data_IF_900144098276
#
_entry.id   IF_900144098276
#
_cell.length_a   1.000
_cell.length_b   1.000
_cell.length_c   1.000
_cell.angle_alpha   90.00
_cell.angle_beta   90.00
_cell.angle_gamma   90.00
#
_symmetry.space_group_name_H-M   'P 1'
#
loop_
_entity.id
_entity.type
_entity.pdbx_description
1 polymer ?
#
# COMPACT_ATOMS: atom_id res chain seq x y z
N UNK A 1 -17.17 -3.07 2.59
CA UNK A 1 -18.72 -3.18 2.44
C UNK A 1 -19.37 -3.34 4.22
N UNK A 2 -19.99 -2.54 4.44
CA UNK A 2 -20.49 -2.24 5.74
C UNK A 2 -21.61 -3.43 6.01
N UNK A 3 -21.63 -4.04 7.43
CA UNK A 3 -22.40 -4.79 7.80
C UNK A 3 -24.17 -4.41 7.73
N UNK A 4 -25.28 -4.33 7.61
CA UNK A 4 -26.51 -3.47 8.32
C UNK A 4 -26.71 -4.05 9.46
N UNK A 5 -26.21 -5.52 10.16
CA UNK A 5 -26.69 -6.22 10.95
C UNK A 5 -25.82 -5.75 12.45
N UNK A 6 -24.34 -5.71 12.66
CA UNK A 6 -23.20 -5.15 13.68
C UNK A 6 -23.15 -3.95 13.07
N UNK A 7 -22.59 -2.89 11.97
CA UNK A 7 -22.01 -1.77 11.57
C UNK A 7 -20.98 -1.85 11.39
N UNK A 8 -19.89 -3.30 11.35
CA UNK A 8 -18.60 -3.45 11.22
C UNK A 8 -18.52 -3.36 9.77
N UNK A 9 -17.17 -2.50 9.45
CA UNK A 9 -16.67 -2.43 7.89
C UNK A 9 -16.12 -3.97 7.42
N UNK A 10 -16.08 -4.37 6.56
CA UNK A 10 -15.45 -5.57 6.01
C UNK A 10 -15.10 -5.33 4.57
N UNK A 11 -14.30 -6.45 4.08
CA UNK A 11 -13.57 -6.37 2.64
C UNK A 11 -15.30 -6.97 1.95
N UNK A 12 -15.32 -5.97 0.86
CA UNK A 12 -16.29 -5.95 -0.10
C UNK A 12 -16.64 -7.76 -0.84
N UNK A 13 -15.71 -8.41 -0.58
CA UNK A 13 -15.12 -9.91 -1.29
C UNK A 13 -16.06 -11.09 -0.97
N UNK A 14 -16.35 -10.06 0.76
CA UNK A 14 -16.96 -11.07 2.05
C UNK A 14 -18.41 -11.89 1.58
N UNK A 15 -19.17 -12.99 1.14
CA UNK A 15 -20.35 -13.33 1.34
C UNK A 15 -20.74 -13.22 2.49
N UNK A 16 -19.83 -13.17 4.30
CA UNK A 16 -20.64 -13.21 5.45
C UNK A 16 -19.80 -12.45 6.23
N UNK A 17 -20.59 -11.77 7.21
CA UNK A 17 -19.71 -11.25 7.87
C UNK A 17 -19.22 -11.60 9.00
N UNK A 18 -17.52 -11.02 9.27
CA UNK A 18 -17.12 -12.14 9.91
C UNK A 18 -17.15 -12.25 11.30
N UNK A 19 -17.66 -11.00 12.04
CA UNK A 19 -18.73 -10.74 13.62
C UNK A 19 -19.25 -11.25 13.57
N UNK A 20 -20.45 -11.32 12.79
CA UNK A 20 -21.87 -11.99 13.25
C UNK A 20 -22.96 -12.85 12.51
N UNK A 21 -21.43 -13.60 11.51
CA UNK A 21 -22.46 -14.09 10.57
C UNK A 21 -23.67 -13.87 9.78
N UNK A 22 -23.74 -12.48 9.80
CA UNK A 22 -24.72 -12.42 8.74
C UNK A 22 -24.51 -12.69 7.27
N UNK A 23 -25.10 -13.10 6.85
CA UNK A 23 -24.78 -13.29 5.15
C UNK A 23 -24.97 -11.69 4.86
N UNK A 24 -23.98 -11.16 3.51
CA UNK A 24 -24.12 -10.17 2.77
C UNK A 24 -24.19 -10.81 1.27
N UNK A 25 -24.86 -11.84 1.09
CA UNK A 25 -24.85 -11.74 -0.17
C UNK A 25 -25.26 -11.04 -0.86
N UNK A 26 -26.80 -10.58 -0.38
CA UNK A 26 -27.58 -9.52 -0.98
C UNK A 26 -27.32 -8.55 -1.30
N UNK A 27 -26.19 -7.74 -0.37
CA UNK A 27 -25.58 -6.87 -0.43
C UNK A 27 -24.26 -6.71 -1.70
N UNK A 28 -23.98 -8.09 -1.66
CA UNK A 28 -22.59 -8.45 -2.95
C UNK A 28 -23.16 -8.41 -4.18
N UNK A 29 -24.99 -8.73 -4.31
CA UNK A 29 -25.57 -8.46 -5.54
C UNK A 29 -25.38 -6.89 -6.21
N UNK A 30 -26.08 -6.16 -5.47
CA UNK A 30 -26.01 -4.68 -5.63
C UNK A 30 -24.63 -3.74 -6.06
N UNK A 31 -23.66 -4.41 -4.97
CA UNK A 31 -22.38 -3.62 -5.28
C UNK A 31 -21.48 -4.19 -6.25
N UNK A 32 -21.59 -5.49 -7.06
CA UNK A 32 -21.34 -6.31 -8.10
C UNK A 32 -20.25 -6.90 -7.38
N UNK A 33 -19.35 -7.94 -8.18
CA UNK A 33 -18.60 -8.98 -8.20
C UNK A 33 -17.27 -8.38 -7.89
N UNK A 34 -16.95 -8.11 -6.65
CA UNK A 34 -14.93 -7.90 -6.27
C UNK A 34 -14.60 -8.99 -6.50
N UNK A 35 -13.28 -9.13 -7.22
CA UNK A 35 -12.37 -9.83 -7.10
C UNK A 35 -11.71 -10.16 -6.21
N UNK A 36 -11.89 -11.71 -5.97
CA UNK A 36 -11.10 -11.71 -4.18
C UNK A 36 -9.37 -12.15 -4.40
N UNK A 37 -9.01 -10.53 -3.85
CA UNK A 37 -6.96 -10.11 -4.45
C UNK A 37 -6.91 -12.03 -4.02
N UNK A 38 -5.89 -11.99 -5.12
CA UNK A 38 -4.95 -13.22 -4.46
C UNK A 38 -3.64 -12.97 -3.50
N UNK A 39 -3.91 -13.74 -2.87
CA UNK A 39 -2.88 -13.78 -1.47
C UNK A 39 -1.67 -14.22 -1.86
N UNK A 40 -0.94 -14.78 -2.96
CA UNK A 40 0.68 -14.36 -3.24
C UNK A 40 0.63 -13.43 -4.22
N UNK A 41 -0.14 -12.74 -5.00
CA UNK A 41 0.40 -10.77 -5.20
C UNK A 41 0.29 -10.31 -3.72
N UNK A 42 -0.02 -10.43 -2.88
CA UNK A 42 -0.04 -9.45 -1.68
C UNK A 42 1.05 -9.19 -1.24
N UNK A 43 1.81 -8.06 -1.65
CA UNK A 43 3.16 -7.72 -0.63
C UNK A 43 3.03 -7.22 0.62
N UNK A 44 1.95 -7.26 1.51
CA UNK A 44 1.52 -7.56 2.69
C UNK A 44 1.83 -8.83 3.30
N UNK A 45 1.56 -10.08 2.60
CA UNK A 45 1.05 -11.17 3.11
C UNK A 45 2.03 -12.19 3.32
N UNK A 46 3.47 -11.14 3.24
CA UNK A 46 4.43 -11.78 3.97
C UNK A 46 4.67 -12.73 5.68
N UNK A 47 3.85 -13.39 5.84
CA UNK A 47 3.67 -13.87 6.82
C UNK A 47 5.26 -14.15 7.79
N UNK A 48 5.46 -13.85 8.90
CA UNK A 48 6.26 -14.20 9.74
C UNK A 48 6.13 -15.62 9.93
N UNK A 49 7.01 -16.23 9.27
CA UNK A 49 7.07 -17.86 9.61
C UNK A 49 7.58 -18.15 10.87
N UNK A 50 7.10 -18.00 11.88
CA UNK A 50 7.74 -17.93 13.20
C UNK A 50 6.70 -19.14 14.54
N UNK A 51 7.17 -20.01 13.83
CA UNK A 51 6.99 -21.49 15.28
C UNK A 51 7.44 -22.98 13.93
N UNK A 52 8.65 -23.49 13.60
CA UNK A 52 8.77 -24.60 13.73
C UNK A 52 10.51 -25.06 13.93
N UNK A 53 11.07 -24.37 14.51
CA UNK A 53 12.40 -24.70 15.34
C UNK A 53 12.44 -26.17 15.60
N UNK A 54 12.92 -26.99 14.94
CA UNK A 54 12.59 -28.08 14.92
C UNK A 54 14.80 -28.37 15.37
N UNK A 55 15.48 -28.64 16.19
CA UNK A 55 16.45 -28.74 16.22
C UNK A 55 16.68 -30.08 15.33
N UNK A 56 18.66 -29.84 15.08
CA UNK A 56 19.80 -30.97 14.96
C UNK A 56 20.45 -30.96 13.42
N UNK A 57 21.09 -30.09 13.37
CA UNK A 57 22.64 -31.00 12.73
C UNK A 57 23.10 -30.53 11.74
N UNK A 58 23.86 -29.76 11.23
CA UNK A 58 25.85 -29.54 10.67
C UNK A 58 25.08 -29.71 9.30
N UNK A 59 25.62 -28.83 8.59
CA UNK A 59 26.84 -28.42 7.24
C UNK A 59 26.75 -27.26 6.47
N UNK A 60 27.41 -26.16 7.65
CA UNK A 60 28.48 -25.04 6.55
C UNK A 60 27.72 -24.48 5.37
N UNK A 61 27.32 -23.50 5.77
CA UNK A 61 28.46 -21.99 4.85
C UNK A 61 27.90 -20.82 5.98
N UNK A 62 29.02 -20.39 6.40
CA UNK A 62 29.25 -19.19 7.09
C UNK A 62 29.77 -18.06 6.32
N UNK A 63 28.78 -16.66 5.96
CA UNK A 63 29.14 -15.23 6.25
C UNK A 63 28.09 -14.68 6.13
N UNK A 64 27.52 -14.29 7.57
CA UNK A 64 27.50 -12.88 8.14
C UNK A 64 26.45 -11.58 7.17
N UNK A 65 25.53 -11.46 7.52
CA UNK A 65 24.81 -10.91 8.97
C UNK A 65 24.03 -10.77 9.25
N UNK A 66 23.42 -11.40 10.31
CA UNK A 66 22.25 -11.25 10.57
C UNK A 66 22.02 -9.82 11.45
N UNK A 67 21.00 -9.07 10.71
CA UNK A 67 20.94 -7.93 11.34
C UNK A 67 19.50 -8.52 12.58
N UNK A 68 19.71 -8.51 13.80
CA UNK A 68 18.97 -8.44 14.80
C UNK A 68 17.35 -7.57 14.30
N UNK A 69 16.41 -8.14 14.32
CA UNK A 69 15.44 -7.45 15.04
C UNK A 69 15.48 -6.15 16.05
N UNK A 70 15.77 -5.47 15.84
CA UNK A 70 15.98 -4.25 16.80
C UNK A 70 15.20 -3.25 17.02
N UNK A 71 15.28 -3.11 18.00
CA UNK A 71 13.58 -2.21 19.38
C UNK A 71 14.23 -1.21 18.70
N UNK A 72 13.09 -0.75 18.12
CA UNK A 72 12.63 0.35 16.97
C UNK A 72 12.53 1.55 18.23
N UNK A 73 12.18 1.18 19.34
CA UNK A 73 11.51 2.23 20.37
C UNK A 73 12.87 3.20 20.91
N UNK A 74 14.02 2.78 20.21
CA UNK A 74 15.06 3.74 20.64
C UNK A 74 15.90 4.57 18.99
N UNK A 75 15.02 4.83 18.22
CA UNK A 75 15.49 5.06 17.38
C UNK A 75 14.62 7.16 17.47
N UNK A 76 15.91 7.75 17.96
CA UNK A 76 15.48 8.81 18.13
C UNK A 76 15.17 9.83 16.40
N UNK A 77 13.91 10.53 16.53
CA UNK A 77 13.30 10.65 15.38
C UNK A 77 13.04 12.13 15.28
N UNK A 78 14.09 12.64 16.46
CA UNK A 78 14.54 14.28 16.85
C UNK A 78 15.19 15.07 15.33
N UNK A 79 16.03 14.37 14.69
CA UNK A 79 17.02 14.60 13.41
C UNK A 79 16.38 14.58 11.92
N UNK A 80 14.64 14.24 12.18
CA UNK A 80 13.88 13.98 11.01
C UNK A 80 13.20 15.05 10.77
N UNK A 81 13.40 15.83 11.92
CA UNK A 81 12.75 16.96 11.87
C UNK A 81 13.85 17.84 10.68
N UNK A 82 13.50 18.12 9.60
CA UNK A 82 13.87 18.95 8.58
C UNK A 82 14.06 20.63 9.06
N UNK A 83 15.05 20.98 9.56
CA UNK A 83 15.39 22.08 10.03
C UNK A 83 15.68 22.99 8.65
N UNK A 84 14.89 23.07 7.71
CA UNK A 84 14.40 23.55 6.60
C UNK A 84 13.63 24.49 6.75
N UNK A 85 14.00 25.83 8.18
CA UNK A 85 13.47 27.09 7.78
C UNK A 85 13.67 27.64 6.10
N UNK A 86 12.83 26.86 5.45
CA UNK A 86 12.92 27.22 4.09
C UNK A 86 11.00 27.57 4.32
N UNK A 87 10.61 28.63 4.95
CA UNK A 87 9.54 29.10 3.87
C UNK A 87 9.40 28.53 2.42
N UNK A 88 9.57 27.35 2.33
CA UNK A 88 8.74 26.73 1.18
C UNK A 88 7.66 27.37 0.90
N UNK A 89 7.43 28.46 0.23
CA UNK A 89 6.23 29.23 -0.24
C UNK A 89 5.95 28.60 -1.10
N UNK A 90 5.65 26.94 -0.79
CA UNK A 90 4.71 26.09 -2.09
C UNK A 90 3.15 27.19 -2.72
N UNK A 91 3.87 28.24 -3.21
CA UNK A 91 2.78 28.86 -3.87
C UNK A 91 2.05 27.43 -4.44
N UNK A 92 0.65 27.85 -3.79
CA UNK A 92 -0.38 27.03 -3.60
C UNK A 92 -0.79 26.94 -5.45
N UNK A 93 -0.73 25.74 -5.66
CA UNK A 93 -0.58 25.37 -7.42
C UNK A 93 -1.84 25.96 -7.80
N UNK A 94 -2.05 27.33 -8.37
CA UNK A 94 -2.99 27.57 -9.36
C UNK A 94 -3.42 26.83 -10.18
N UNK A 95 -4.49 25.72 -10.12
CA UNK A 95 -5.29 25.07 -10.98
C UNK A 95 -4.89 25.67 -12.69
N UNK A 96 -5.26 26.79 -12.87
CA UNK A 96 -5.01 27.65 -13.51
C UNK A 96 -3.59 27.50 -14.77
N UNK A 97 -2.42 27.78 -13.93
CA UNK A 97 -1.32 27.53 -14.23
C UNK A 97 -1.06 25.92 -14.93
N UNK A 98 -2.01 25.07 -14.29
CA UNK A 98 -2.03 23.40 -14.77
C UNK A 98 -2.71 23.63 -16.06
N UNK A 99 -3.60 24.31 -16.43
CA UNK A 99 -4.10 24.54 -17.50
C UNK A 99 -3.10 25.38 -19.22
N UNK A 100 -2.49 26.02 -18.61
CA UNK A 100 -1.57 26.49 -19.52
C UNK A 100 -0.42 26.12 -20.05
N UNK A 101 -0.18 24.45 -18.93
CA UNK A 101 0.82 23.67 -19.56
C UNK A 101 0.42 22.64 -20.07
N UNK A 102 -0.40 22.40 -20.01
CA UNK A 102 -1.43 21.51 -20.71
C UNK A 102 -1.91 21.49 -21.93
N UNK A 103 -1.80 22.95 -22.21
CA UNK A 103 -1.69 23.28 -23.80
C UNK A 103 -0.84 23.88 -23.98
N UNK A 104 0.23 23.50 -23.27
CA UNK A 104 1.85 23.80 -24.33
C UNK A 104 1.98 23.26 -25.38
N UNK A 105 2.27 23.48 -26.38
CA UNK A 105 2.90 23.13 -27.56
C UNK A 105 4.15 22.24 -27.27
N UNK A 106 5.04 22.63 -27.02
CA UNK A 106 6.09 21.61 -26.45
C UNK A 106 6.05 20.47 -25.74
N UNK A 107 5.14 20.71 -24.92
CA UNK A 107 4.51 19.27 -24.02
C UNK A 107 4.20 18.43 -24.87
N UNK A 108 2.79 18.84 -25.37
CA UNK A 108 2.23 17.97 -26.68
C UNK A 108 3.22 17.76 -27.73
N UNK A 109 4.27 17.90 -28.43
CA UNK A 109 5.14 17.70 -29.10
C UNK A 109 5.65 16.21 -28.31
N UNK A 110 6.51 16.80 -27.18
CA UNK A 110 7.20 15.88 -26.55
C UNK A 110 6.65 14.53 -26.22
N UNK A 111 4.93 14.46 -25.81
CA UNK A 111 4.08 13.74 -25.55
C UNK A 111 3.85 12.95 -26.82
N UNK A 112 3.88 13.68 -27.95
CA UNK A 112 3.33 12.65 -28.84
C UNK A 112 4.12 11.61 -29.55
N UNK A 113 6.17 12.33 -29.22
CA UNK A 113 6.78 11.66 -30.04
C UNK A 113 7.32 10.25 -29.09
N UNK A 114 6.92 10.48 -27.72
CA UNK A 114 6.92 9.18 -26.60
C UNK A 114 6.11 8.33 -27.24
N UNK A 115 4.75 8.62 -27.45
CA UNK A 115 3.63 7.72 -28.08
C UNK A 115 3.93 7.12 -29.31
N UNK A 116 4.45 7.84 -30.15
CA UNK A 116 5.07 7.33 -31.33
C UNK A 116 6.72 6.11 -31.61
N UNK A 117 6.84 6.22 -30.75
CA UNK A 117 7.77 5.16 -30.43
C UNK A 117 7.49 3.77 -29.29
N UNK A 118 6.72 4.26 -29.20
CA UNK A 118 6.02 2.31 -29.00
C UNK A 118 5.31 1.85 -29.88
#
# INVERSE_FOLDING_TARGET
MKCPKCGRISFDYLEKCPNCGQDLSEIFAEFGSFAKPDPELSWFSLAPDNNSLDTETEASFAEQGSGKAGDISGIDVSDLVNKSDTDTDAEEIDFNDLETVADDEGFQEALDQVLKDK
#
